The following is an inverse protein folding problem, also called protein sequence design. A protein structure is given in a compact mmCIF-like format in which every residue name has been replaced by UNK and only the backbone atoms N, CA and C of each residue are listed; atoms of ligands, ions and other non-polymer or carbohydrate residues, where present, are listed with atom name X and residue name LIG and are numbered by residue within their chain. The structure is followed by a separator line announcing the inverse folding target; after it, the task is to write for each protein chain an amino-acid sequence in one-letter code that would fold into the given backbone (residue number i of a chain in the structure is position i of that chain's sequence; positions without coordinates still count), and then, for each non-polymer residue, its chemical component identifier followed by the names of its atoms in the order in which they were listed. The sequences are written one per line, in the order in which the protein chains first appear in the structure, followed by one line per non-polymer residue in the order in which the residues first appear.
data_IF_120377738971
#
_entry.id   IF_120377738971
#
_cell.length_a   1.000
_cell.length_b   1.000
_cell.length_c   1.000
_cell.angle_alpha   90.00
_cell.angle_beta   90.00
_cell.angle_gamma   90.00
#
_symmetry.space_group_name_H-M   'P 1'
#
loop_
_entity.id
_entity.type
_entity.pdbx_description
1 polymer ?
#
# COMPACT_ATOMS: atom_id res chain seq x y z
N UNK A 1 15.27 -3.85 -1.25
CA UNK A 1 15.71 -4.04 -2.60
C UNK A 1 14.61 -4.72 -3.08
N UNK A 2 13.60 -4.54 -4.03
CA UNK A 2 12.66 -5.51 -4.29
C UNK A 2 12.99 -5.45 -5.68
N UNK A 3 12.94 -6.95 -5.92
CA UNK A 3 13.79 -7.17 -7.18
C UNK A 3 12.68 -7.92 -8.02
N UNK A 4 11.20 -7.52 -7.79
CA UNK A 4 9.99 -8.33 -7.99
C UNK A 4 9.78 -7.53 -9.45
N UNK A 5 10.93 -7.02 -10.08
CA UNK A 5 10.23 -6.48 -11.66
C UNK A 5 11.24 -7.59 -11.96
N UNK A 6 12.39 -8.39 -11.52
CA UNK A 6 13.12 -9.31 -12.67
C UNK A 6 12.22 -10.28 -13.14
N UNK A 7 11.06 -10.68 -11.94
CA UNK A 7 10.82 -12.47 -11.88
C UNK A 7 9.05 -11.68 -12.09
N UNK A 8 8.54 -12.67 -13.09
CA UNK A 8 6.73 -12.49 -12.58
C UNK A 8 6.59 -13.58 -11.69
N UNK A 9 4.93 -13.76 -10.88
CA UNK A 9 4.21 -14.35 -9.90
C UNK A 9 4.55 -15.57 -10.17
N UNK A 10 5.00 -16.16 -11.32
CA UNK A 10 5.36 -17.30 -11.38
C UNK A 10 6.80 -17.62 -11.61
N UNK A 11 8.23 -16.73 -10.91
CA UNK A 11 9.55 -16.73 -11.00
C UNK A 11 9.92 -17.10 -12.25
N UNK A 12 9.24 -17.04 -13.32
CA UNK A 12 9.50 -16.78 -14.83
C UNK A 12 10.89 -15.40 -15.16
N UNK A 13 11.91 -15.32 -15.26
CA UNK A 13 12.49 -14.39 -15.54
C UNK A 13 12.51 -13.51 -16.79
N UNK A 14 11.83 -12.46 -16.69
CA UNK A 14 11.22 -10.96 -17.83
C UNK A 14 12.28 -10.73 -18.35
N UNK A 15 13.87 -10.54 -18.20
CA UNK A 15 14.92 -10.65 -19.24
C UNK A 15 16.11 -11.70 -19.81
N UNK A 16 16.50 -11.00 -20.98
CA UNK A 16 17.28 -12.18 -20.99
C UNK A 16 18.50 -12.09 -20.36
N UNK A 17 19.28 -11.44 -20.12
CA UNK A 17 20.61 -11.28 -18.84
C UNK A 17 20.23 -12.69 -17.78
N UNK A 18 18.80 -12.41 -17.29
CA UNK A 18 18.56 -13.99 -15.86
C UNK A 18 18.29 -14.72 -16.02
N UNK A 19 18.17 -15.27 -17.61
CA UNK A 19 18.18 -16.74 -18.20
C UNK A 19 19.66 -17.34 -18.22
N UNK A 20 21.11 -15.96 -18.75
CA UNK A 20 21.84 -16.39 -18.73
C UNK A 20 22.90 -17.15 -17.08
N UNK A 21 22.10 -16.41 -16.33
CA UNK A 21 22.49 -16.16 -14.91
C UNK A 21 22.03 -17.71 -14.05
N UNK A 22 20.70 -18.11 -14.84
CA UNK A 22 20.07 -19.41 -14.12
C UNK A 22 20.81 -20.66 -15.26
N UNK A 23 21.15 -20.18 -16.31
CA UNK A 23 22.09 -20.80 -16.78
C UNK A 23 23.46 -21.85 -16.12
N UNK A 24 24.09 -20.84 -15.66
CA UNK A 24 25.14 -20.57 -14.45
C UNK A 24 25.05 -21.46 -13.33
N UNK A 25 23.72 -21.18 -12.79
CA UNK A 25 23.35 -21.88 -11.77
C UNK A 25 22.94 -23.16 -12.00
N UNK A 26 22.26 -23.59 -12.80
CA UNK A 26 22.23 -25.09 -13.15
C UNK A 26 23.34 -25.73 -13.20
N UNK A 27 24.29 -25.23 -13.74
CA UNK A 27 25.95 -26.00 -14.04
C UNK A 27 26.63 -26.12 -12.60
N UNK A 28 26.29 -24.77 -12.02
CA UNK A 28 26.91 -25.23 -10.37
C UNK A 28 26.29 -26.08 -9.11
N UNK A 29 25.19 -26.42 -9.45
CA UNK A 29 24.22 -27.15 -8.35
C UNK A 29 23.17 -28.49 -9.52
N UNK A 30 24.34 -28.59 -10.27
CA UNK A 30 23.38 -30.11 -10.91
C UNK A 30 23.85 -30.86 -10.08
N UNK A 31 24.73 -30.95 -9.34
CA UNK A 31 24.86 -32.43 -8.58
C UNK A 31 25.18 -32.24 -7.11
N UNK A 32 24.74 -30.76 -6.44
CA UNK A 32 24.64 -30.28 -4.89
C UNK A 32 23.53 -29.95 -4.46
N UNK A 33 23.21 -29.74 -3.60
CA UNK A 33 21.92 -29.34 -2.67
C UNK A 33 21.94 -27.70 -2.75
N UNK A 34 20.51 -27.05 -3.10
CA UNK A 34 20.60 -25.41 -2.89
C UNK A 34 20.66 -25.21 -1.98
N UNK A 35 21.58 -24.07 -1.97
CA UNK A 35 20.91 -23.47 -0.28
C UNK A 35 20.09 -22.98 0.05
N UNK A 36 19.37 -23.16 1.23
CA UNK A 36 17.74 -23.09 1.83
C UNK A 36 17.73 -21.21 1.01
N UNK A 37 16.07 -21.23 0.34
CA UNK A 37 15.89 -19.94 0.55
C UNK A 37 15.30 -19.24 1.77
N UNK A 38 15.38 -17.82 1.96
CA UNK A 38 14.19 -17.36 2.28
C UNK A 38 12.79 -16.67 2.38
N UNK A 39 12.12 -17.07 3.48
CA UNK A 39 10.74 -16.83 3.15
C UNK A 39 9.73 -16.33 3.77
N UNK A 40 8.49 -15.29 3.78
CA UNK A 40 7.79 -15.29 4.56
C UNK A 40 6.56 -16.13 4.65
N UNK A 41 6.24 -16.67 5.72
CA UNK A 41 4.60 -17.16 5.76
C UNK A 41 3.53 -16.26 6.16
N UNK A 42 2.59 -15.91 5.54
CA UNK A 42 1.44 -14.74 5.75
C UNK A 42 0.18 -15.67 5.76
N UNK A 43 -0.73 -15.96 6.55
CA UNK A 43 -1.97 -16.57 6.07
C UNK A 43 -2.01 -17.94 5.24
N UNK A 44 -0.77 -18.51 5.18
CA UNK A 44 -0.85 -19.73 4.59
C UNK A 44 -0.02 -19.79 3.50
N UNK A 45 0.11 -18.47 2.87
CA UNK A 45 0.86 -18.22 1.58
C UNK A 45 2.23 -18.03 2.13
N UNK A 46 3.32 -18.13 1.17
CA UNK A 46 4.68 -18.25 1.39
C UNK A 46 5.38 -17.17 -0.07
N UNK A 47 5.94 -15.85 0.83
CA UNK A 47 6.73 -14.79 0.29
C UNK A 47 8.01 -14.93 0.13
N UNK A 48 8.62 -14.61 -1.03
CA UNK A 48 10.48 -15.04 -1.05
C UNK A 48 10.97 -13.62 -0.76
N UNK A 49 11.65 -13.62 0.02
CA UNK A 49 12.55 -12.16 0.55
C UNK A 49 13.92 -12.78 -0.32
N UNK A 50 14.68 -13.72 -0.14
CA UNK A 50 15.56 -13.76 -0.97
C UNK A 50 15.28 -15.38 -1.45
N UNK A 51 16.68 -14.99 -2.40
CA UNK A 51 16.77 -16.86 -3.40
C UNK A 51 15.58 -16.85 -4.92
N UNK A 52 15.40 -15.86 -5.46
CA UNK A 52 14.41 -15.90 -6.10
C UNK A 52 15.01 -16.49 -7.37
N UNK A 53 16.36 -16.22 -8.14
CA UNK A 53 16.74 -16.99 -8.68
C UNK A 53 17.04 -18.43 -8.42
N UNK A 54 16.96 -19.31 -7.11
CA UNK A 54 17.32 -20.31 -6.75
C UNK A 54 15.70 -21.09 -6.51
N UNK A 55 14.70 -20.05 -6.47
CA UNK A 55 13.49 -20.54 -6.46
C UNK A 55 13.06 -20.75 -8.25
N UNK A 56 13.67 -20.30 -8.99
CA UNK A 56 12.84 -20.31 -10.84
C UNK A 56 13.85 -21.88 -11.50
N UNK A 57 14.82 -21.96 -10.76
CA UNK A 57 15.75 -23.35 -11.16
C UNK A 57 14.85 -24.80 -10.81
N UNK A 58 14.28 -24.71 -9.77
CA UNK A 58 13.70 -26.18 -9.44
C UNK A 58 12.07 -26.19 -9.96
N UNK A 59 11.72 -24.90 -9.95
CA UNK A 59 10.50 -24.76 -10.78
C UNK A 59 10.36 -25.30 -12.19
N UNK A 60 10.92 -24.48 -12.80
CA UNK A 60 11.51 -24.78 -14.12
C UNK A 60 11.77 -26.16 -14.47
N UNK A 61 12.24 -27.42 -13.48
CA UNK A 61 12.52 -28.58 -13.36
C UNK A 61 11.31 -29.37 -12.73
N UNK A 62 9.96 -28.87 -12.73
CA UNK A 62 9.28 -29.31 -12.32
C UNK A 62 8.85 -30.12 -10.82
N UNK A 63 10.14 -29.06 -9.65
CA UNK A 63 10.08 -29.77 -8.57
C UNK A 63 9.00 -28.97 -7.85
N UNK A 64 8.42 -29.90 -6.80
CA UNK A 64 7.06 -29.56 -6.32
C UNK A 64 7.74 -29.07 -4.82
N UNK A 65 8.77 -29.22 -4.35
CA UNK A 65 8.89 -28.45 -3.46
C UNK A 65 10.67 -27.80 -3.08
N UNK A 66 10.91 -26.62 -2.19
CA UNK A 66 12.18 -26.58 -2.41
C UNK A 66 12.49 -26.02 -0.64
N UNK A 67 13.81 -26.56 -0.23
CA UNK A 67 14.07 -25.95 1.19
C UNK A 67 13.99 -24.44 1.74
N UNK A 68 13.30 -24.00 2.84
CA UNK A 68 13.34 -22.59 3.14
C UNK A 68 13.66 -22.24 4.50
N UNK A 69 14.29 -21.21 4.78
CA UNK A 69 14.03 -20.69 6.34
C UNK A 69 12.42 -19.50 5.95
N UNK A 70 11.57 -19.65 7.07
CA UNK A 70 10.84 -19.90 6.58
C UNK A 70 10.38 -18.83 8.33
N UNK A 71 9.54 -17.55 7.85
CA UNK A 71 9.61 -16.69 9.17
C UNK A 71 8.33 -16.22 8.88
N UNK A 72 7.48 -17.10 9.70
CA UNK A 72 5.97 -16.64 10.38
C UNK A 72 5.32 -15.27 10.69
N UNK A 73 4.44 -14.47 9.99
CA UNK A 73 4.13 -13.62 10.24
C UNK A 73 2.73 -13.17 10.24
N UNK A 74 2.37 -13.18 11.36
CA UNK A 74 0.49 -13.02 11.53
C UNK A 74 0.19 -11.98 11.04
N UNK A 75 -1.14 -11.67 10.13
CA UNK A 75 -2.18 -10.62 9.15
C UNK A 75 -3.23 -10.59 9.80
N UNK A 76 -3.79 -9.99 9.58
CA UNK A 76 -5.12 -9.28 10.02
C UNK A 76 -6.19 -9.07 8.89
N UNK A 77 -5.42 -10.03 7.55
CA UNK A 77 -6.04 -9.59 6.38
C UNK A 77 -6.39 -10.90 5.69
N UNK A 78 -6.88 -11.24 4.63
CA UNK A 78 -7.28 -12.18 4.35
C UNK A 78 -6.19 -11.96 3.05
N UNK A 79 -5.58 -13.25 2.90
CA UNK A 79 -4.30 -13.31 1.66
C UNK A 79 -5.32 -14.45 0.23
N UNK A 80 -5.41 -14.36 -0.75
CA UNK A 80 -5.49 -15.04 -1.46
C UNK A 80 -4.35 -15.68 -2.35
N UNK A 81 -4.16 -17.05 -3.18
CA UNK A 81 -2.86 -16.75 -4.34
C UNK A 81 -3.05 -15.99 -5.19
N UNK A 82 -1.75 -15.44 -5.02
CA UNK A 82 -2.08 -14.07 -6.27
C UNK A 82 -1.81 -13.09 -5.74
N UNK A 83 -1.88 -12.79 -4.34
CA UNK A 83 -1.63 -11.61 -4.13
C UNK A 83 -0.26 -10.57 -4.45
N UNK A 84 -0.49 -9.28 -4.60
CA UNK A 84 0.34 -8.39 -5.13
C UNK A 84 1.30 -8.09 -4.08
N UNK A 85 2.84 -7.86 -4.11
CA UNK A 85 3.19 -7.28 -2.95
C UNK A 85 2.74 -5.51 -3.08
N UNK A 86 2.25 -5.22 -4.38
CA UNK A 86 1.64 -3.51 -3.51
C UNK A 86 0.10 -3.57 -3.30
N UNK A 87 -0.63 -4.18 -3.53
CA UNK A 87 -1.61 -4.73 -2.83
C UNK A 87 -1.22 -5.33 -1.27
N UNK A 88 -0.46 -5.95 -0.74
CA UNK A 88 0.50 -6.11 0.83
C UNK A 88 0.66 -4.55 0.86
N UNK A 89 1.56 -4.02 0.41
CA UNK A 89 2.08 -2.96 0.75
C UNK A 89 0.68 -1.47 1.22
N UNK A 90 -0.29 -1.88 0.19
CA UNK A 90 -1.38 -0.68 0.25
C UNK A 90 -2.15 -1.01 1.22
N UNK A 91 -2.80 -2.20 1.11
CA UNK A 91 -3.14 -2.59 2.73
C UNK A 91 -2.55 -2.08 3.82
N UNK A 92 -1.32 -2.51 3.97
CA UNK A 92 -0.59 -2.26 5.19
C UNK A 92 -0.72 -0.47 5.56
N UNK A 93 -0.13 0.35 4.60
CA UNK A 93 -0.12 1.80 4.82
C UNK A 93 -1.48 2.01 5.19
N UNK A 94 -2.83 0.91 4.54
CA UNK A 94 -4.12 1.78 5.14
C UNK A 94 -4.62 1.62 6.65
N UNK A 95 -3.93 0.43 6.80
CA UNK A 95 -3.80 0.00 8.77
C UNK A 95 -3.16 1.09 9.25
N UNK A 96 -2.35 1.40 8.78
CA UNK A 96 -1.22 2.67 9.66
C UNK A 96 -1.96 3.74 9.80
N UNK A 97 -2.30 4.02 8.48
CA UNK A 97 -3.31 6.07 8.83
C UNK A 97 -4.07 5.86 9.58
N UNK A 98 -4.76 4.78 9.93
CA UNK A 98 -6.41 3.92 10.48
C UNK A 98 -6.25 3.99 11.59
N UNK A 99 -4.69 3.37 12.39
CA UNK A 99 -4.52 3.25 13.50
C UNK A 99 -3.87 4.76 14.01
N UNK A 100 -2.89 5.27 13.19
CA UNK A 100 -2.54 6.81 13.50
C UNK A 100 -3.35 7.88 13.60
N UNK A 101 -4.21 7.88 12.92
CA UNK A 101 -5.14 9.19 12.69
C UNK A 101 -6.58 9.07 13.31
N UNK A 102 -6.65 7.46 14.26
CA UNK A 102 -7.70 6.95 14.51
C UNK A 102 -9.19 7.62 14.11
N UNK A 103 -8.69 7.65 13.29
CA UNK A 103 -9.78 7.98 11.66
C UNK A 103 -11.51 7.72 12.46
N UNK A 104 -11.62 6.60 12.19
CA UNK A 104 -13.23 5.96 12.81
C UNK A 104 -13.53 6.31 13.75
N UNK A 105 -12.70 6.58 15.25
CA UNK A 105 -13.54 7.42 16.38
C UNK A 105 -13.36 8.45 16.55
N UNK A 106 -12.81 9.20 15.42
CA UNK A 106 -12.50 10.60 15.70
C UNK A 106 -14.03 11.14 14.08
N UNK A 107 -14.00 10.40 13.48
CA UNK A 107 -15.00 11.05 11.69
C UNK A 107 -15.59 9.67 11.79
N UNK A 108 -16.61 9.06 12.49
CA UNK A 108 -16.96 7.69 11.70
C UNK A 108 -17.81 7.70 10.35
N UNK A 109 -18.05 8.58 10.08
CA UNK A 109 -18.45 8.75 8.58
C UNK A 109 -17.67 8.48 7.65
N UNK A 110 -16.67 9.07 7.73
CA UNK A 110 -15.18 9.36 6.78
C UNK A 110 -14.68 8.25 6.37
N UNK A 111 -15.02 7.62 4.84
CA UNK A 111 -14.87 6.73 4.06
C UNK A 111 -13.32 7.85 3.11
N UNK A 112 -12.11 7.31 3.35
CA UNK A 112 -11.24 7.56 2.61
C UNK A 112 -10.26 6.62 2.13
N UNK A 113 -10.69 6.57 0.46
CA UNK A 113 -9.59 5.43 -0.14
C UNK A 113 -8.67 6.28 -1.24
N UNK A 114 -7.41 5.37 -1.53
CA UNK A 114 -6.75 5.89 -2.52
C UNK A 114 -6.67 4.59 -3.30
N UNK A 115 -6.16 5.07 -4.83
CA UNK A 115 -5.59 4.09 -5.69
C UNK A 115 -4.71 3.71 -5.63
N UNK A 116 -3.64 3.93 -4.75
CA UNK A 116 -2.22 3.99 -4.82
C UNK A 116 -1.82 3.93 -3.59
N UNK A 117 -0.79 3.18 -2.87
CA UNK A 117 -0.32 2.48 -1.76
C UNK A 117 0.29 3.76 -0.72
N UNK A 118 1.11 5.01 -1.74
CA UNK A 118 1.59 6.20 -1.02
C UNK A 118 0.47 6.97 -0.39
N UNK A 119 -0.57 7.35 -1.30
CA UNK A 119 -1.60 8.59 -0.75
C UNK A 119 -2.00 7.87 0.40
N UNK A 120 -1.83 7.09 1.00
CA UNK A 120 -2.44 7.23 2.60
C UNK A 120 -1.00 7.78 3.11
N UNK A 121 0.02 7.68 3.18
CA UNK A 121 1.40 8.34 3.18
C UNK A 121 1.14 9.38 3.67
N UNK A 122 1.05 9.79 2.21
CA UNK A 122 0.97 11.59 1.29
C UNK A 122 0.04 12.46 2.60
N UNK A 123 -1.33 10.91 2.86
CA UNK A 123 -2.76 11.77 3.56
C UNK A 123 -2.07 12.11 5.07
N UNK A 124 -1.01 11.13 5.90
CA UNK A 124 -0.78 11.37 6.77
C UNK A 124 0.22 12.50 6.98
N UNK A 125 1.18 12.74 6.54
CA UNK A 125 1.93 13.81 6.58
C UNK A 125 1.11 15.36 6.34
N UNK A 126 0.20 15.37 5.31
CA UNK A 126 -0.27 16.68 5.35
C UNK A 126 -1.72 16.81 6.77
N UNK A 127 -2.16 15.60 7.92
CA UNK A 127 -2.71 15.88 8.93
C UNK A 127 -1.68 15.76 10.02
N UNK A 128 0.02 15.60 9.95
CA UNK A 128 0.78 15.68 10.37
C UNK A 128 1.09 17.19 10.61
N UNK A 129 1.14 17.79 9.38
CA UNK A 129 1.70 19.70 9.34
C UNK A 129 0.25 20.18 9.95
N UNK A 130 -0.87 20.12 9.50
CA UNK A 130 -2.16 20.44 10.37
C UNK A 130 -2.04 20.66 11.57
N UNK A 131 -1.75 19.46 12.05
CA UNK A 131 -1.34 19.04 13.81
C UNK A 131 -0.33 20.33 14.20
N UNK A 132 0.85 20.22 13.35
CA UNK A 132 1.80 21.23 13.96
C UNK A 132 1.32 22.55 14.00
N UNK A 133 0.62 22.85 12.55
CA UNK A 133 0.33 24.54 12.55
C UNK A 133 -0.95 24.46 13.72
N UNK A 134 -2.08 23.66 13.99
CA UNK A 134 -2.86 23.92 15.00
C UNK A 134 -2.18 24.00 16.05
N UNK A 135 -0.71 23.27 17.04
CA UNK A 135 -0.31 23.02 17.74
C UNK A 135 0.02 24.79 18.06
N UNK A 136 0.42 25.14 16.94
CA UNK A 136 1.11 26.63 16.94
C UNK A 136 0.54 27.50 17.08
N UNK A 137 -0.81 27.25 16.48
CA UNK A 137 -2.15 28.32 17.00
C UNK A 137 -2.71 28.32 18.21
N UNK A 138 -2.82 27.54 19.10
CA UNK A 138 -3.18 26.79 19.93
C UNK A 138 -1.92 27.63 21.27
N UNK A 139 -0.79 27.76 20.70
CA UNK A 139 0.09 27.41 22.00
C UNK A 139 0.62 25.74 22.77
N UNK A 140 0.08 25.00 22.31
CA UNK A 140 0.00 23.52 23.17
C UNK A 140 0.03 22.61 22.35
N UNK A 141 0.40 21.47 22.07
CA UNK A 141 0.56 20.39 21.79
C UNK A 141 -0.90 19.64 21.40
N UNK A 142 -1.01 19.66 20.62
CA UNK A 142 -2.44 18.66 19.52
C UNK A 142 -2.37 17.65 19.72
N UNK A 143 -2.76 16.35 20.03
CA UNK A 143 -2.68 15.12 19.72
C UNK A 143 -3.30 14.83 18.15
N UNK A 144 -2.32 13.97 17.47
CA UNK A 144 -2.66 13.38 16.33
C UNK A 144 -4.35 13.02 15.99
N UNK A 145 -4.77 12.34 16.69
CA UNK A 145 -6.70 12.25 16.43
C UNK A 145 -7.32 13.57 16.12
N UNK A 146 -7.14 14.62 17.47
CA UNK A 146 -7.94 15.82 17.39
C UNK A 146 -7.26 16.67 16.49
N UNK A 147 -6.42 16.65 15.66
CA UNK A 147 -5.98 17.42 14.35
C UNK A 147 -6.21 16.44 13.28
N UNK A 148 -6.72 15.32 13.44
CA UNK A 148 -7.46 14.59 12.47
C UNK A 148 -9.22 14.76 12.19
N UNK A 149 -9.67 15.09 13.21
CA UNK A 149 -11.16 15.67 13.50
C UNK A 149 -11.23 16.81 13.14
N UNK A 150 -10.08 18.32 13.54
CA UNK A 150 -10.85 19.23 13.14
C UNK A 150 -10.15 19.91 11.27
N UNK A 151 -9.01 18.82 10.60
CA UNK A 151 -8.50 18.73 9.61
C UNK A 151 -10.03 18.20 8.58
N UNK A 152 -10.18 17.11 9.18
CA UNK A 152 -11.69 16.65 8.41
C UNK A 152 -12.52 17.30 8.01
N UNK A 153 -12.42 18.11 9.38
CA UNK A 153 -14.01 19.49 9.01
C UNK A 153 -13.82 20.48 8.15
N UNK A 154 -12.28 21.20 8.72
CA UNK A 154 -11.74 22.21 7.87
C UNK A 154 -11.02 22.25 6.69
N UNK A 155 -10.58 21.42 6.18
CA UNK A 155 -9.89 21.02 4.97
C UNK A 155 -10.29 20.28 4.28
N UNK A 156 -10.77 18.57 4.62
CA UNK A 156 -10.69 17.25 3.99
C UNK A 156 -12.66 17.54 3.24
N UNK A 157 -13.57 18.05 4.01
CA UNK A 157 -15.24 18.12 3.58
C UNK A 157 -14.99 19.61 2.52
N UNK A 158 -14.68 20.54 2.96
CA UNK A 158 -14.50 21.79 2.20
C UNK A 158 -13.94 21.56 0.63
N UNK A 159 -12.46 20.97 1.11
CA UNK A 159 -11.98 20.35 -0.78
C UNK A 159 -13.28 19.17 -1.42
N UNK A 160 -13.84 18.42 -0.59
CA UNK A 160 -14.76 17.50 -1.26
C UNK A 160 -16.06 18.39 -1.83
N UNK A 161 -16.66 19.40 -0.81
CA UNK A 161 -17.32 20.06 -1.37
C UNK A 161 -16.98 21.01 -2.74
N UNK A 162 -15.62 21.53 -3.12
CA UNK A 162 -14.89 22.28 -3.83
C UNK A 162 -15.50 21.43 -5.46
N UNK A 163 -14.19 19.90 -4.74
CA UNK A 163 -14.06 18.83 -6.29
C UNK A 163 -15.63 19.08 -7.28
N UNK A 164 -16.77 19.06 -5.95
CA UNK A 164 -18.12 18.82 -6.71
C UNK A 164 -18.39 19.67 -7.38
N UNK A 165 -18.80 20.55 -6.63
CA UNK A 165 -18.91 22.09 -7.47
C UNK A 165 -18.08 22.46 -8.43
N UNK A 166 -16.50 22.08 -8.97
CA UNK A 166 -16.18 22.46 -9.34
C UNK A 166 -16.04 21.61 -11.13
N UNK A 167 -16.78 20.32 -10.87
CA UNK A 167 -16.94 19.48 -11.91
C UNK A 167 -15.96 18.54 -11.82
N UNK A 168 -14.57 18.88 -11.14
CA UNK A 168 -13.25 17.88 -10.85
C UNK A 168 -13.86 16.56 -11.19
N UNK A 169 -14.47 15.83 -9.44
CA UNK A 169 -15.19 14.57 -9.65
C UNK A 169 -15.98 13.85 -10.80
N UNK A 170 -16.51 14.83 -11.70
CA UNK A 170 -17.03 14.31 -12.98
C UNK A 170 -16.31 14.13 -14.12
N UNK A 171 -14.76 15.19 -14.40
CA UNK A 171 -13.69 15.13 -15.22
C UNK A 171 -12.90 13.98 -15.07
N UNK A 172 -12.87 13.57 -13.93
CA UNK A 172 -11.70 12.53 -13.29
C UNK A 172 -12.41 11.70 -12.65
N UNK A 173 -13.57 10.95 -13.24
CA UNK A 173 -14.71 9.58 -12.55
C UNK A 173 -13.67 8.70 -12.18
N UNK A 174 -12.76 8.39 -12.70
CA UNK A 174 -11.40 7.12 -12.36
C UNK A 174 -10.58 7.54 -11.34
N UNK A 175 -10.30 8.33 -10.91
CA UNK A 175 -9.66 8.33 -9.20
C UNK A 175 -10.96 8.53 -8.10
N UNK A 176 -10.35 8.45 -6.91
CA UNK A 176 -11.30 8.31 -5.99
C UNK A 176 -10.86 9.87 -4.92
N UNK A 177 -11.75 9.79 -3.90
CA UNK A 177 -11.90 10.89 -3.02
C UNK A 177 -10.53 10.85 -2.71
N UNK A 178 -9.83 10.48 -2.15
CA UNK A 178 -8.65 10.93 -1.42
C UNK A 178 -7.28 11.48 -2.81
N UNK A 179 -7.51 10.65 -3.97
CA UNK A 179 -6.87 10.86 -5.05
C UNK A 179 -6.74 12.51 -5.63
N UNK A 180 -8.30 12.61 -5.41
CA UNK A 180 -8.60 14.41 -5.93
C UNK A 180 -8.32 15.37 -4.59
N UNK A 181 -8.64 14.82 -3.58
CA UNK A 181 -8.33 15.14 -2.46
C UNK A 181 -6.85 15.98 -2.56
N UNK A 182 -5.70 15.35 -2.55
CA UNK A 182 -4.42 15.19 -2.34
C UNK A 182 -3.98 16.40 -3.59
N UNK A 183 -4.53 16.26 -4.84
CA UNK A 183 -4.48 16.30 -6.22
C UNK A 183 -4.58 17.69 -5.91
N UNK A 184 -5.54 18.64 -5.00
CA UNK A 184 -6.17 19.28 -5.08
C UNK A 184 -5.46 20.18 -3.59
N UNK A 185 -5.25 19.36 -2.98
CA UNK A 185 -4.38 20.37 -1.75
C UNK A 185 -3.13 20.50 -2.26
N UNK A 186 -2.57 19.81 -3.16
CA UNK A 186 -0.84 19.89 -3.55
C UNK A 186 -0.99 21.47 -4.98
N UNK A 187 -2.25 21.32 -5.21
CA UNK A 187 -2.41 22.56 -6.08
C UNK A 187 -2.79 24.10 -5.78
N UNK A 188 -3.65 23.67 -4.86
CA UNK A 188 -4.00 24.88 -3.18
C UNK A 188 -2.35 25.48 -2.83
N UNK A 189 -1.56 24.57 -2.22
CA UNK A 189 -0.67 25.13 -1.77
C UNK A 189 0.68 25.97 -2.81
N UNK A 190 0.55 25.57 -4.14
CA UNK A 190 1.08 25.77 -4.90
C UNK A 190 0.51 27.87 -5.42
N UNK A 191 -0.97 27.98 -5.06
CA UNK A 191 -1.64 28.87 -5.90
C UNK A 191 -1.26 29.78 -4.52
N UNK A 192 -1.37 29.24 -3.61
CA UNK A 192 -1.03 29.89 -1.94
C UNK A 192 0.37 30.39 -1.52
N UNK A 193 1.45 29.99 -2.53
CA UNK A 193 2.77 30.44 -2.53
C UNK A 193 2.49 31.68 -3.21
N UNK A 194 1.42 31.98 -4.34
CA UNK A 194 1.75 33.16 -5.13
C UNK A 194 0.29 34.01 -4.58
N UNK A 195 -0.63 33.75 -4.32
CA UNK A 195 -1.44 34.07 -4.02
C UNK A 195 -2.42 33.57 -2.62
N UNK A 196 -1.84 34.34 -1.58
CA UNK A 196 -2.55 33.35 0.04
C UNK A 196 -3.89 33.55 0.27
N UNK A 197 -4.65 33.85 -0.80
CA UNK A 197 -6.36 34.05 -0.91
C UNK A 197 -7.09 32.67 -1.60
N UNK A 198 -6.01 32.42 -1.97
CA UNK A 198 -6.48 31.10 -3.28
C UNK A 198 -7.46 30.14 -2.33
N UNK A 199 -7.93 29.77 -2.58
CA UNK A 199 -9.16 28.43 -2.42
C UNK A 199 -9.26 27.20 -2.66
N UNK A 200 -10.05 26.23 -2.41
CA UNK A 200 -10.90 25.07 -3.03
C UNK A 200 -10.56 25.18 -4.08
N UNK A 201 -11.88 26.06 -3.97
CA UNK A 201 -12.85 26.33 -5.57
C UNK A 201 -11.28 26.51 -6.75
N UNK A 202 -10.65 28.17 -6.14
CA UNK A 202 -9.96 27.65 -7.38
C UNK A 202 -9.03 27.13 -7.82
N UNK A 203 -7.94 26.31 -6.70
CA UNK A 203 -7.55 24.72 -6.96
C UNK A 203 -8.33 24.04 -7.91
N UNK A 204 -9.33 23.26 -7.24
CA UNK A 204 -10.32 22.23 -8.29
C UNK A 204 -10.62 22.41 -9.39
N UNK A 205 -10.73 24.07 -9.65
CA UNK A 205 -11.60 24.58 -10.95
C UNK A 205 -9.94 24.86 -12.16
N UNK A 206 -9.00 24.92 -11.54
CA UNK A 206 -7.61 25.13 -12.57
C UNK A 206 -7.44 23.27 -12.84
N UNK A 207 -7.91 22.39 -12.04
CA UNK A 207 -7.58 21.23 -12.24
C UNK A 207 -8.60 20.58 -13.41
N UNK A 208 -9.93 20.95 -12.88
CA UNK A 208 -10.91 20.68 -13.95
C UNK A 208 -10.97 21.14 -15.54
N UNK A 209 -10.05 22.16 -15.23
CA UNK A 209 -9.85 22.60 -16.96
C UNK A 209 -8.56 22.25 -18.06
N UNK A 210 -7.91 21.30 -16.81
CA UNK A 210 -6.98 20.38 -17.79
C UNK A 210 -7.37 19.65 -18.43
N UNK A 211 -6.97 19.25 -19.51
CA UNK A 211 -7.08 18.05 -20.62
C UNK A 211 -6.71 16.71 -20.07
N UNK A 212 -7.41 15.33 -19.89
CA UNK A 212 -7.37 14.41 -19.84
C UNK A 212 -6.74 13.45 -20.36
N UNK A 213 -5.59 13.25 -20.83
CA UNK A 213 -4.61 11.98 -21.62
C UNK A 213 -5.82 10.84 -21.54
N UNK A 214 -5.65 10.11 -22.40
CA UNK A 214 -6.21 8.56 -22.67
C UNK A 214 -5.06 7.80 -21.70
N UNK A 215 -3.61 8.15 -21.78
CA UNK A 215 -2.58 7.35 -21.68
C UNK A 215 -2.77 7.45 -19.60
N UNK A 216 -3.23 8.54 -19.46
CA UNK A 216 -2.73 8.95 -18.17
C UNK A 216 -4.00 7.96 -17.32
N UNK A 217 -5.32 8.45 -17.71
CA UNK A 217 -6.17 7.36 -17.15
C UNK A 217 -6.49 5.98 -17.38
N UNK A 218 -6.00 5.13 -18.19
CA UNK A 218 -5.38 4.01 -18.70
C UNK A 218 -4.09 3.49 -17.61
N UNK A 219 -3.32 4.01 -16.86
CA UNK A 219 -2.45 4.05 -15.89
C UNK A 219 -2.66 4.23 -14.70
N UNK A 220 -3.66 5.31 -14.74
CA UNK A 220 -4.25 5.17 -13.02
C UNK A 220 -5.27 4.26 -13.30
N UNK A 221 -5.80 3.63 -13.91
CA UNK A 221 -6.77 2.61 -13.45
C UNK A 221 -6.13 1.18 -13.87
N UNK A 222 -4.60 1.35 -14.02
CA UNK A 222 -3.91 -0.30 -13.95
C UNK A 222 -3.10 -0.53 -12.76
N UNK A 223 -2.66 0.69 -12.46
CA UNK A 223 -2.19 0.67 -10.99
C UNK A 223 -3.32 0.70 -9.84
N UNK A 224 -4.44 0.93 -10.12
CA UNK A 224 -5.52 1.05 -9.16
C UNK A 224 -5.28 -0.27 -7.83
N UNK A 225 -5.01 -0.38 -7.13
CA UNK A 225 -5.70 -1.87 -6.19
C UNK A 225 -6.30 -1.26 -4.87
N UNK A 226 -6.85 -2.22 -4.48
CA UNK A 226 -7.60 -2.01 -3.01
C UNK A 226 -7.48 -2.89 -2.05
N UNK A 227 -7.35 -2.25 -0.85
CA UNK A 227 -6.82 -2.97 0.44
C UNK A 227 -7.46 -4.03 0.54
N UNK A 228 -6.74 -4.86 0.90
CA UNK A 228 -7.21 -6.37 1.51
C UNK A 228 -8.80 -6.27 2.25
N UNK A 229 -9.48 -7.40 2.07
CA UNK A 229 -10.38 -7.09 3.51
C UNK A 229 -9.88 -7.75 4.62
N UNK A 230 -10.67 -7.07 5.76
CA UNK A 230 -10.24 -8.14 6.98
C UNK A 230 -10.37 -9.67 7.15
N UNK A 231 -9.30 -9.95 7.79
CA UNK A 231 -10.80 -11.75 8.14
C UNK A 231 -11.75 -11.55 8.79
N UNK A 232 -13.20 -11.85 8.37
CA UNK A 232 -14.59 -11.79 8.61
C UNK A 232 -14.21 -13.27 9.59
N UNK A 233 -13.78 -13.38 10.86
CA UNK A 233 -14.04 -14.29 11.96
C UNK A 233 -14.95 -13.63 13.13
N UNK A 234 -15.88 -14.32 13.40
CA UNK A 234 -16.90 -13.67 14.68
C UNK A 234 -16.38 -13.59 15.83
N UNK A 235 -16.10 -11.68 16.04
CA UNK A 235 -16.02 -11.41 17.69
C UNK A 235 -16.90 -11.97 18.54
N UNK A 236 -16.71 -13.41 19.11
CA UNK A 236 -17.13 -13.70 20.72
C UNK A 236 -16.54 -12.56 21.31
N UNK A 237 -17.02 -11.91 21.51
CA UNK A 237 -16.92 -10.71 22.74
C UNK A 237 -17.07 -11.19 23.84
N UNK A 238 -15.21 -10.60 24.29
CA UNK A 238 -14.89 -11.66 25.60
C UNK A 238 -13.54 -12.44 25.65
N UNK A 239 -13.00 -12.44 25.77
CA UNK A 239 -11.77 -12.68 26.22
C UNK A 239 -10.69 -11.95 25.65
N UNK A 240 -9.67 -11.73 26.40
CA UNK A 240 -8.43 -10.72 25.87
C UNK A 240 -7.42 -11.87 24.92
N UNK A 241 -7.23 -11.60 23.92
CA UNK A 241 -6.29 -11.99 23.44
C UNK A 241 -4.55 -11.56 23.73
N UNK A 242 -3.58 -12.99 24.11
CA UNK A 242 -2.58 -12.10 25.01
C UNK A 242 -1.29 -12.01 23.56
N UNK A 243 -1.32 -11.07 23.84
CA UNK A 243 -0.21 -10.15 22.83
C UNK A 243 1.20 -11.17 23.53
N UNK A 244 1.24 -12.49 22.41
CA UNK A 244 2.59 -13.05 22.34
C UNK A 244 3.39 -12.04 21.19
N UNK A 245 4.07 -10.74 21.72
CA UNK A 245 5.31 -10.97 20.76
C UNK A 245 6.57 -11.55 21.13
N UNK A 246 6.17 -12.91 19.69
CA UNK A 246 7.33 -13.50 19.41
C UNK A 246 7.65 -13.78 17.96
N UNK A 247 8.32 -12.70 17.54
CA UNK A 247 9.21 -12.79 16.32
C UNK A 247 9.75 -14.86 16.67
N UNK A 248 9.18 -15.80 16.24
CA UNK A 248 9.51 -17.33 16.33
C UNK A 248 11.20 -16.84 15.47
N UNK A 249 11.90 -17.48 15.45
CA UNK A 249 13.47 -17.74 15.17
C UNK A 249 13.26 -18.18 13.13
N UNK A 250 13.52 -18.11 12.60
CA UNK A 250 13.19 -18.95 11.44
C UNK A 250 13.18 -20.02 11.65
N UNK A 251 12.57 -21.18 11.02
CA UNK A 251 12.29 -22.45 11.15
C UNK A 251 12.89 -23.18 9.91
N UNK A 252 13.55 -24.27 9.61
CA UNK A 252 14.01 -25.06 8.31
C UNK A 252 12.77 -25.66 7.86
N UNK A 253 12.13 -25.42 7.30
CA UNK A 253 10.86 -26.42 6.34
C UNK A 253 10.79 -25.99 4.80
N UNK A 254 10.05 -26.66 4.24
CA UNK A 254 9.74 -26.94 2.59
C UNK A 254 8.78 -25.94 1.90
N UNK A 255 8.75 -25.31 1.11
CA UNK A 255 7.40 -24.07 0.35
C UNK A 255 7.53 -24.76 -0.77
N UNK A 256 6.15 -24.60 -0.48
CA UNK A 256 5.51 -25.58 -1.85
C UNK A 256 5.36 -24.64 -3.45
N UNK A 257 5.99 -25.40 -4.28
CA UNK A 257 5.99 -24.15 -5.45
C UNK A 257 4.72 -24.48 -6.09
N UNK A 258 3.62 -24.32 -6.26
CA UNK A 258 2.23 -23.73 -6.78
C UNK A 258 2.44 -24.16 -8.29
N UNK A 259 1.53 -25.08 -8.99
CA UNK A 259 0.96 -24.78 -10.49
C UNK A 259 1.28 -23.72 -10.76
#
# INVERSE_FOLDING_TARGET
MDRSVDFDQFFRPRRRELRQRLDALRQVFADRPMPPITAYEAGGLYFVSDGHHRVALPRQLGSAFIDAEVTQIQTSHRLHPGVDVLELVHTEQHRRFKERTRLKEVAPGAIIEFSRPNGYRELLQVIETHAYELSEARGEVVPLPEATRDWYTSSWLPALAAIESTGLRSAYDFKTDGDRYLWTYQKLQELQAMNPRATWADAAGVLAGQPVRRRHREETLAARRKPLPPCRGTMHTGESWPRRSRSSPPAAGAVGLGS
#
